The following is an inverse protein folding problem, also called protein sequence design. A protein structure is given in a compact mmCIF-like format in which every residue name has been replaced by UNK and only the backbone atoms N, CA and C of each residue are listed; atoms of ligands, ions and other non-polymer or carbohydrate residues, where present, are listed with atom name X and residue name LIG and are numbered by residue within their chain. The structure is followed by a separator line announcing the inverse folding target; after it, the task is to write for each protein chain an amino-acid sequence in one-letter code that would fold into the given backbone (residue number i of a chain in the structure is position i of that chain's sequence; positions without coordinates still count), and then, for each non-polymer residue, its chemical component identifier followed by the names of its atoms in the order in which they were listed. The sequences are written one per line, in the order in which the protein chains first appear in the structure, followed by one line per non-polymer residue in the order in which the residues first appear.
data_IF_140772855129
#
_entry.id   IF_140772855129
#
_cell.length_a   1.000
_cell.length_b   1.000
_cell.length_c   1.000
_cell.angle_alpha   90.00
_cell.angle_beta   90.00
_cell.angle_gamma   90.00
#
_symmetry.space_group_name_H-M   'P 1'
#
loop_
_entity.id
_entity.type
_entity.pdbx_description
1 polymer ?
#
# COMPACT_ATOMS: atom_id res chain seq x y z
N UNK A 1 13.02 -9.28 -6.28
CA UNK A 1 11.65 -9.29 -5.79
C UNK A 1 11.18 -10.03 -5.19
N UNK A 2 10.15 -9.07 -4.46
CA UNK A 2 9.61 -9.71 -3.26
C UNK A 2 9.10 -10.62 -3.38
N UNK A 3 8.50 -11.87 -2.89
CA UNK A 3 7.05 -12.71 -3.13
C UNK A 3 5.81 -12.08 -3.36
N UNK A 4 5.62 -11.36 -2.45
CA UNK A 4 4.16 -10.54 -2.81
C UNK A 4 3.95 -9.52 -4.04
N UNK A 5 5.36 -9.00 -5.16
CA UNK A 5 4.70 -8.60 -5.88
C UNK A 5 5.37 -9.39 -7.38
N UNK A 6 5.73 -10.70 -6.92
CA UNK A 6 5.46 -11.72 -8.29
C UNK A 6 4.30 -12.47 -7.98
N UNK A 7 3.62 -12.23 -6.92
CA UNK A 7 2.15 -12.89 -6.81
C UNK A 7 0.89 -11.57 -7.55
N UNK A 8 0.90 -10.79 -7.41
CA UNK A 8 0.73 -9.42 -8.44
C UNK A 8 0.76 -9.52 -9.46
N UNK A 9 2.10 -9.59 -9.95
CA UNK A 9 2.71 -9.94 -11.55
C UNK A 9 1.76 -11.01 -12.52
N UNK A 10 2.06 -12.14 -11.52
CA UNK A 10 1.14 -13.64 -12.37
C UNK A 10 -0.77 -13.28 -12.34
N UNK A 11 -0.60 -12.27 -11.30
CA UNK A 11 -2.45 -12.00 -11.32
C UNK A 11 -2.56 -10.81 -13.06
N UNK A 12 -1.55 -9.71 -13.00
CA UNK A 12 -1.96 -9.25 -14.33
C UNK A 12 -1.53 -9.54 -15.60
N UNK A 13 -0.32 -10.62 -15.21
CA UNK A 13 -0.37 -11.27 -16.50
C UNK A 13 -1.41 -12.25 -17.32
N UNK A 14 -2.60 -12.58 -16.45
CA UNK A 14 -3.59 -13.89 -16.17
C UNK A 14 -4.80 -12.60 -17.00
N UNK A 15 -4.94 -11.47 -16.37
CA UNK A 15 -5.56 -10.13 -17.02
C UNK A 15 -5.20 -9.48 -17.74
N UNK A 16 -4.59 -9.91 -18.86
CA UNK A 16 -3.75 -9.26 -19.73
C UNK A 16 -4.26 -9.78 -21.56
N UNK A 17 -5.32 -10.67 -20.91
CA UNK A 17 -5.88 -11.42 -22.49
C UNK A 17 -7.23 -10.19 -22.26
N UNK A 18 -6.94 -9.28 -22.60
CA UNK A 18 -8.26 -8.36 -23.04
C UNK A 18 -9.43 -8.82 -23.63
N UNK A 19 -10.19 -9.44 -23.11
CA UNK A 19 -11.83 -9.31 -23.82
C UNK A 19 -12.12 -7.70 -24.44
N UNK A 20 -11.67 -7.40 -25.10
CA UNK A 20 -12.09 -5.96 -25.41
C UNK A 20 -13.35 -5.98 -25.93
N UNK A 21 -14.61 -6.31 -25.33
CA UNK A 21 -15.71 -5.82 -25.66
C UNK A 21 -15.80 -3.88 -26.03
N UNK A 22 -15.58 -3.68 -27.30
CA UNK A 22 -15.87 -2.20 -27.54
C UNK A 22 -17.43 -2.60 -27.78
N UNK A 23 -18.37 -2.02 -26.90
CA UNK A 23 -19.53 -1.29 -27.22
C UNK A 23 -19.17 0.18 -27.81
N UNK A 24 -19.52 0.11 -28.79
CA UNK A 24 -19.60 1.78 -29.05
C UNK A 24 -21.48 2.40 -29.52
N UNK A 25 -21.52 2.97 -28.35
CA UNK A 25 -22.65 3.60 -28.72
C UNK A 25 -22.91 5.35 -28.06
N UNK A 26 -23.92 5.86 -29.34
CA UNK A 26 -23.26 7.11 -29.70
C UNK A 26 -24.60 7.97 -28.93
N UNK A 27 -24.40 9.14 -28.11
CA UNK A 27 -25.15 10.24 -27.63
C UNK A 27 -26.18 10.33 -26.82
N UNK A 28 -26.48 11.21 -26.05
CA UNK A 28 -27.39 11.50 -25.06
C UNK A 28 -28.41 11.80 -25.97
N UNK A 29 -29.40 11.41 -24.66
CA UNK A 29 -30.86 12.08 -24.33
C UNK A 29 -31.48 11.88 -23.00
N UNK A 30 -31.69 13.00 -22.12
CA UNK A 30 -32.22 12.94 -21.16
C UNK A 30 -33.87 13.02 -21.35
N UNK A 31 -34.19 11.77 -20.49
CA UNK A 31 -35.56 11.29 -20.48
C UNK A 31 -35.86 10.75 -19.36
N UNK A 32 -36.74 11.91 -18.38
CA UNK A 32 -37.26 11.64 -16.77
C UNK A 32 -38.02 10.81 -17.76
N UNK A 33 -38.67 9.17 -16.77
CA UNK A 33 -40.18 8.57 -17.45
C UNK A 33 -39.38 8.07 -16.01
N UNK A 34 -40.55 8.28 -15.01
CA UNK A 34 -40.99 7.51 -13.31
C UNK A 34 -41.65 6.49 -14.16
N UNK A 35 -41.37 5.10 -13.37
CA UNK A 35 -42.21 3.89 -13.06
C UNK A 35 -41.14 2.63 -12.16
N UNK A 36 -41.95 2.29 -10.98
CA UNK A 36 -41.67 1.40 -10.11
C UNK A 36 -40.53 0.77 -9.93
N UNK A 37 -40.04 0.90 -8.82
CA UNK A 37 -38.89 0.69 -7.46
C UNK A 37 -38.75 -0.69 -7.88
N UNK A 38 -37.00 -0.53 -8.26
CA UNK A 38 -36.09 -1.41 -8.09
C UNK A 38 -34.91 -0.60 -8.82
N UNK A 39 -34.84 0.51 -9.21
CA UNK A 39 -33.77 1.23 -10.00
C UNK A 39 -32.84 1.59 -9.02
N UNK A 40 -31.33 0.44 -8.74
CA UNK A 40 -30.55 0.62 -8.01
C UNK A 40 -29.89 1.90 -8.66
N UNK A 41 -29.58 2.94 -7.51
CA UNK A 41 -29.43 4.42 -7.82
C UNK A 41 -28.22 4.24 -8.19
N UNK A 42 -27.60 4.75 -9.28
CA UNK A 42 -26.27 5.65 -9.30
C UNK A 42 -25.57 6.48 -8.50
N UNK A 43 -24.83 6.36 -7.78
CA UNK A 43 -24.58 7.53 -7.08
C UNK A 43 -23.12 8.20 -7.66
N UNK A 44 -23.91 9.44 -9.04
CA UNK A 44 -22.95 10.61 -9.48
C UNK A 44 -22.59 11.19 -8.44
N UNK A 45 -21.10 11.30 -8.43
CA UNK A 45 -20.12 12.53 -7.76
C UNK A 45 -19.71 13.88 -8.81
N UNK A 46 -19.87 15.00 -8.20
CA UNK A 46 -19.38 16.01 -9.16
C UNK A 46 -18.13 16.63 -8.25
N UNK A 47 -16.45 16.38 -8.94
CA UNK A 47 -15.82 16.25 -8.68
C UNK A 47 -15.32 17.47 -8.51
N UNK A 48 -14.32 18.04 -7.63
CA UNK A 48 -13.49 19.17 -8.40
C UNK A 48 -12.91 19.64 -9.57
N UNK A 49 -12.25 18.79 -9.81
CA UNK A 49 -11.54 18.21 -11.18
C UNK A 49 -12.45 17.24 -11.59
N UNK A 50 -13.10 17.68 -12.81
CA UNK A 50 -13.93 16.71 -13.44
C UNK A 50 -13.11 15.64 -14.94
N UNK A 51 -13.08 14.57 -14.95
CA UNK A 51 -12.46 13.69 -15.84
C UNK A 51 -12.86 14.47 -17.26
N UNK A 52 -11.74 14.90 -18.02
CA UNK A 52 -12.28 15.67 -19.76
C UNK A 52 -12.51 14.28 -20.51
N UNK A 53 -11.52 13.64 -20.58
CA UNK A 53 -11.67 12.11 -21.85
C UNK A 53 -11.86 10.91 -21.44
N UNK A 54 -11.90 11.07 -20.27
CA UNK A 54 -11.54 9.38 -19.74
C UNK A 54 -13.13 9.28 -18.90
N UNK A 55 -13.99 8.02 -19.64
CA UNK A 55 -15.13 8.02 -18.60
C UNK A 55 -14.96 7.70 -17.36
N UNK A 56 -15.60 7.81 -16.24
CA UNK A 56 -15.70 7.22 -14.98
C UNK A 56 -15.75 5.57 -14.84
N UNK A 57 -15.03 5.23 -13.60
CA UNK A 57 -15.80 3.70 -13.28
C UNK A 57 -16.21 3.47 -12.90
N UNK A 58 -17.44 2.86 -12.68
CA UNK A 58 -18.60 2.47 -11.94
C UNK A 58 -18.43 0.96 -10.86
N UNK A 59 -18.45 1.05 -9.91
CA UNK A 59 -18.14 -0.19 -8.91
C UNK A 59 -19.35 -0.15 -7.75
N UNK A 60 -19.97 -1.51 -7.61
CA UNK A 60 -21.02 -2.04 -6.62
C UNK A 60 -20.54 -1.62 -5.01
N UNK A 61 -21.79 -0.65 -4.89
CA UNK A 61 -21.55 -0.33 -2.85
C UNK A 61 -22.11 -1.98 -2.63
N UNK A 62 -21.63 -2.43 -1.96
CA UNK A 62 -22.19 -3.47 -1.01
C UNK A 62 -22.32 -3.38 0.80
N UNK A 63 -23.24 -4.17 0.88
CA UNK A 63 -23.79 -4.19 2.74
C UNK A 63 -22.53 -4.84 3.22
N UNK A 64 -22.45 -4.84 4.70
CA UNK A 64 -21.85 -5.71 5.56
C UNK A 64 -22.60 -6.24 6.78
N UNK A 65 -24.15 -6.09 6.69
CA UNK A 65 -25.32 -6.15 7.73
C UNK A 65 -25.75 -7.63 7.56
N UNK A 66 -25.52 -8.51 6.08
CA UNK A 66 -25.35 -9.34 6.00
C UNK A 66 -24.68 -10.48 5.15
N UNK A 67 -24.69 -11.74 6.05
CA UNK A 67 -23.18 -12.43 5.34
C UNK A 67 -23.28 -12.95 3.51
N UNK A 68 -24.63 -12.75 2.80
CA UNK A 68 -25.21 -13.27 1.52
C UNK A 68 -24.79 -11.47 1.14
N UNK A 69 -24.11 -10.94 -0.05
CA UNK A 69 -24.13 -10.39 -0.53
C UNK A 69 -25.22 -9.84 -1.07
N UNK A 70 -25.97 -8.01 -0.73
CA UNK A 70 -26.22 -7.15 -1.56
C UNK A 70 -25.52 -6.15 -2.23
N UNK A 71 -26.37 -6.22 -3.44
CA UNK A 71 -26.12 -4.87 -4.32
C UNK A 71 -27.04 -3.57 -4.02
N UNK A 72 -26.61 -2.55 -3.15
CA UNK A 72 -27.10 -1.78 -3.18
C UNK A 72 -27.22 -0.79 -3.66
N UNK A 73 -26.20 -0.34 -4.26
CA UNK A 73 -26.00 1.17 -5.76
C UNK A 73 -24.86 1.10 -6.47
N UNK A 74 -24.82 2.06 -7.14
CA UNK A 74 -23.55 1.84 -8.12
C UNK A 74 -22.74 3.27 -7.70
N UNK A 75 -21.17 3.08 -7.42
CA UNK A 75 -21.18 4.45 -6.99
C UNK A 75 -19.45 4.67 -8.06
N UNK A 76 -19.54 6.11 -8.61
CA UNK A 76 -18.83 6.53 -9.68
C UNK A 76 -17.52 6.89 -9.22
N UNK A 77 -16.26 6.21 -9.55
CA UNK A 77 -14.63 6.06 -9.53
C UNK A 77 -14.45 7.20 -10.07
N UNK A 78 -13.44 8.08 -10.06
CA UNK A 78 -12.53 9.32 -10.77
C UNK A 78 -11.00 8.22 -11.78
N UNK A 79 -11.73 8.20 -13.19
CA UNK A 79 -10.70 7.74 -13.74
C UNK A 79 -9.08 7.86 -13.51
N UNK A 80 -8.48 9.40 -13.42
CA UNK A 80 -7.59 9.46 -13.32
C UNK A 80 -6.93 8.45 -11.69
N UNK A 81 -7.13 8.06 -11.07
CA UNK A 81 -7.10 7.30 -9.77
C UNK A 81 -7.44 6.49 -9.73
N UNK A 82 -8.90 5.34 -10.33
CA UNK A 82 -8.57 3.82 -10.49
C UNK A 82 -8.70 3.69 -11.84
N UNK A 83 -8.53 4.33 -12.71
CA UNK A 83 -8.12 4.07 -14.27
C UNK A 83 -7.05 4.06 -15.04
N UNK A 84 -6.38 4.90 -14.12
CA UNK A 84 -4.24 4.34 -14.80
C UNK A 84 -3.89 3.21 -14.83
N UNK A 85 -2.92 3.58 -15.94
CA UNK A 85 -2.59 2.31 -16.85
C UNK A 85 -2.09 1.25 -15.23
N UNK A 86 -1.69 0.32 -14.51
CA UNK A 86 -0.92 0.06 -13.56
C UNK A 86 0.61 0.03 -13.61
N UNK A 87 1.29 0.48 -12.88
CA UNK A 87 2.93 0.61 -13.46
C UNK A 87 3.69 -0.13 -13.01
N UNK A 88 3.86 -1.21 -12.80
CA UNK A 88 4.56 -2.22 -11.86
C UNK A 88 5.98 -1.53 -11.69
N UNK A 89 6.75 -1.10 -12.18
CA UNK A 89 7.77 -0.27 -11.48
C UNK A 89 7.25 0.98 -10.81
N UNK A 90 7.27 1.84 -10.62
CA UNK A 90 6.56 2.53 -9.48
C UNK A 90 6.15 2.16 -8.45
N UNK A 91 5.18 0.70 -8.32
CA UNK A 91 4.67 0.24 -7.77
C UNK A 91 5.99 -0.26 -6.58
N UNK A 92 6.76 -1.15 -6.77
CA UNK A 92 8.17 -1.80 -6.41
C UNK A 92 8.96 -0.53 -6.38
N UNK A 93 9.12 0.40 -6.65
CA UNK A 93 9.98 1.41 -5.92
C UNK A 93 9.67 2.18 -4.62
N UNK A 94 8.18 2.11 -4.53
CA UNK A 94 7.10 2.40 -3.10
C UNK A 94 7.60 1.19 -2.40
N UNK A 95 7.52 -0.07 -2.80
CA UNK A 95 7.45 -0.96 -1.61
C UNK A 95 9.10 -0.91 -1.23
N UNK A 96 9.98 -1.18 -1.89
CA UNK A 96 11.18 -0.56 -1.55
C UNK A 96 11.70 0.38 -0.82
N UNK A 97 10.90 1.50 -0.76
CA UNK A 97 11.23 3.22 -0.27
C UNK A 97 10.60 2.48 1.28
N UNK A 98 9.07 2.43 1.07
CA UNK A 98 8.31 2.12 2.82
C UNK A 98 9.44 0.95 3.28
N UNK A 99 10.04 -0.18 2.44
CA UNK A 99 10.63 -1.22 3.23
C UNK A 99 11.90 -0.39 3.73
N UNK A 100 12.39 0.28 3.40
CA UNK A 100 14.10 0.97 3.66
C UNK A 100 14.01 2.04 4.13
N UNK A 101 12.92 3.03 4.31
CA UNK A 101 13.26 4.64 4.95
C UNK A 101 12.91 4.75 6.26
N UNK A 102 12.87 3.41 7.03
CA UNK A 102 12.58 3.00 8.41
C UNK A 102 13.41 2.07 8.98
N UNK A 103 14.35 1.39 7.63
CA UNK A 103 15.38 0.49 8.17
C UNK A 103 16.63 0.86 8.52
N UNK A 104 17.05 0.48 9.79
CA UNK A 104 18.73 1.19 10.46
C UNK A 104 18.73 -0.41 10.71
N UNK A 105 20.07 -0.77 10.31
CA UNK A 105 21.11 -2.20 10.44
C UNK A 105 22.44 -1.84 11.78
N UNK A 106 21.92 -2.39 12.50
CA UNK A 106 22.43 -2.52 13.76
C UNK A 106 23.61 -3.30 14.08
N UNK A 107 23.83 -3.96 12.39
CA UNK A 107 25.19 -5.43 12.79
C UNK A 107 26.54 -4.59 13.00
N UNK A 108 27.24 -5.20 13.51
CA UNK A 108 28.32 -4.41 14.13
C UNK A 108 29.99 -5.68 14.25
N UNK A 109 30.88 -5.29 13.89
CA UNK A 109 32.25 -6.03 13.76
C UNK A 109 33.07 -5.30 14.23
N UNK A 110 33.77 -5.82 14.89
CA UNK A 110 34.98 -5.13 15.94
C UNK A 110 36.01 -5.37 14.99
N UNK A 111 36.91 -3.84 14.38
CA UNK A 111 38.31 -3.41 14.07
C UNK A 111 38.97 -4.23 14.54
N UNK A 112 40.26 -4.29 13.85
CA UNK A 112 41.53 -4.31 14.54
C UNK A 112 42.04 -3.51 15.81
N UNK A 113 41.09 -2.56 15.88
CA UNK A 113 41.66 -1.74 17.22
C UNK A 113 40.74 -1.46 17.96
N UNK A 114 39.27 -2.34 17.93
CA UNK A 114 38.51 -2.62 19.14
C UNK A 114 38.40 -3.76 19.67
N UNK A 115 39.26 -4.67 18.89
CA UNK A 115 39.79 -5.76 19.65
C UNK A 115 40.62 -5.90 20.63
N UNK A 116 40.39 -5.78 21.96
CA UNK A 116 40.79 -6.29 23.33
C UNK A 116 42.30 -6.46 23.22
N UNK A 117 43.45 -5.74 23.45
CA UNK A 117 44.54 -5.77 23.54
C UNK A 117 45.86 -5.84 22.38
N UNK A 118 46.95 -6.12 22.06
CA UNK A 118 47.37 -6.04 20.91
C UNK A 118 48.25 -5.19 20.19
N UNK A 119 48.70 -4.38 21.74
CA UNK A 119 49.15 -2.81 21.39
C UNK A 119 50.83 -3.47 21.36
N UNK A 120 51.22 -4.31 21.84
CA UNK A 120 52.79 -5.20 21.71
C UNK A 120 52.67 -5.77 20.35
N UNK A 121 54.12 -5.75 19.61
CA UNK A 121 54.53 -6.26 18.50
C UNK A 121 55.08 -7.59 18.87
N UNK A 122 54.30 -8.47 18.50
CA UNK A 122 54.73 -9.98 18.57
C UNK A 122 55.88 -10.71 18.73
N UNK A 123 56.81 -10.10 17.68
CA UNK A 123 58.52 -10.44 17.56
C UNK A 123 58.76 -8.99 17.06
N UNK A 124 60.72 -9.38 16.70
CA UNK A 124 61.34 -8.69 16.32
C UNK A 124 61.31 -9.09 15.26
N UNK A 125 61.21 -7.58 13.75
CA UNK A 125 61.53 -7.63 12.51
C UNK A 125 62.34 -8.76 11.54
N UNK A 126 63.26 -9.15 12.18
CA UNK A 126 64.26 -10.08 11.35
C UNK A 126 64.61 -11.04 13.01
N UNK A 127 65.74 -12.07 12.58
CA UNK A 127 65.85 -13.07 13.52
C UNK A 127 65.84 -14.04 13.72
N UNK A 128 63.91 -14.28 13.12
CA UNK A 128 63.17 -15.69 13.88
C UNK A 128 63.18 -16.34 12.85
N UNK A 129 63.15 -15.81 11.42
CA UNK A 129 62.87 -17.03 10.22
C UNK A 129 61.35 -16.76 10.12
N UNK A 130 60.40 -16.25 10.83
CA UNK A 130 58.99 -16.64 10.95
C UNK A 130 58.74 -14.85 9.92
N UNK A 131 57.01 -15.42 9.41
CA UNK A 131 56.27 -14.12 8.91
C UNK A 131 56.61 -12.76 10.17
N UNK A 132 56.03 -11.28 9.15
CA UNK A 132 56.31 -10.65 9.87
C UNK A 132 55.04 -9.88 10.20
N UNK A 133 55.08 -9.57 11.70
CA UNK A 133 53.23 -9.37 11.94
C UNK A 133 53.73 -8.11 12.84
N UNK A 134 53.14 -7.04 12.99
CA UNK A 134 52.64 -5.60 13.66
C UNK A 134 51.86 -5.99 14.93
N UNK A 135 51.04 -6.32 14.95
CA UNK A 135 50.04 -7.16 15.72
C UNK A 135 49.40 -8.38 15.63
N UNK A 136 49.32 -8.84 17.05
CA UNK A 136 48.10 -10.32 17.32
C UNK A 136 46.86 -9.90 16.72
N UNK A 137 46.20 -8.72 16.52
CA UNK A 137 44.85 -8.57 16.40
C UNK A 137 44.28 -8.01 14.82
N UNK A 138 45.30 -8.64 13.87
CA UNK A 138 45.08 -7.88 12.44
C UNK A 138 44.40 -9.46 12.05
N UNK A 139 43.38 -9.02 10.90
CA UNK A 139 42.79 -9.36 10.47
C UNK A 139 43.17 -11.29 9.88
N UNK A 140 44.44 -11.30 9.78
CA UNK A 140 45.12 -12.45 9.07
C UNK A 140 45.20 -13.42 10.59
N UNK A 141 45.11 -12.79 11.46
CA UNK A 141 45.28 -13.53 12.54
C UNK A 141 43.90 -14.50 13.54
N UNK A 142 44.04 -15.40 13.96
CA UNK A 142 42.52 -16.17 14.87
C UNK A 142 42.06 -15.05 15.73
N UNK A 143 40.99 -14.71 15.82
CA UNK A 143 40.55 -13.72 16.88
C UNK A 143 41.17 -12.59 17.07
N UNK A 144 41.30 -12.08 15.68
CA UNK A 144 41.87 -10.89 14.89
C UNK A 144 40.36 -9.96 14.72
N UNK A 145 40.36 -8.75 14.41
CA UNK A 145 39.57 -7.69 14.13
C UNK A 145 39.27 -8.77 12.25
N UNK A 146 38.16 -7.77 11.79
CA UNK A 146 37.03 -7.72 10.71
C UNK A 146 37.95 -6.99 9.61
N UNK A 147 38.34 -7.24 9.20
CA UNK A 147 38.88 -5.91 8.10
C UNK A 147 37.87 -5.39 7.25
N UNK A 148 36.72 -5.87 6.52
CA UNK A 148 35.33 -5.35 5.97
C UNK A 148 33.91 -5.90 6.44
N UNK A 149 33.69 -5.73 7.51
CA UNK A 149 32.45 -5.99 8.16
C UNK A 149 31.52 -5.17 8.38
N UNK A 150 30.38 -5.17 8.83
CA UNK A 150 29.72 -4.09 8.85
C UNK A 150 29.57 -3.46 9.98
N UNK A 151 29.56 -2.38 9.85
CA UNK A 151 29.39 -1.16 10.84
C UNK A 151 28.10 -0.89 11.23
N UNK A 152 27.77 -0.60 12.68
CA UNK A 152 26.40 -0.19 13.47
C UNK A 152 26.45 1.05 12.99
N UNK A 153 24.98 1.57 12.86
CA UNK A 153 24.46 2.60 12.76
C UNK A 153 24.22 2.73 11.31
N UNK A 154 24.37 1.84 10.34
CA UNK A 154 23.98 2.67 9.09
C UNK A 154 22.70 2.16 8.91
N UNK A 155 21.80 3.37 8.26
CA UNK A 155 20.66 4.20 8.02
C UNK A 155 20.23 3.66 6.44
N UNK A 156 19.43 3.07 5.90
CA UNK A 156 19.03 3.00 4.48
C UNK A 156 17.90 3.92 4.07
N UNK A 157 18.28 5.56 4.69
CA UNK A 157 16.79 6.54 4.83
C UNK A 157 17.46 6.93 3.29
N UNK A 158 16.35 7.01 2.52
CA UNK A 158 16.15 8.00 1.23
C UNK A 158 14.19 8.61 1.38
N UNK A 159 14.14 9.36 0.64
CA UNK A 159 13.02 9.84 0.20
C UNK A 159 12.94 9.99 -1.68
N UNK A 160 11.31 9.37 -1.60
CA UNK A 160 11.01 9.35 -2.36
C UNK A 160 10.25 10.39 -3.31
N UNK A 161 10.67 10.72 -4.39
CA UNK A 161 9.66 12.17 -4.65
C UNK A 161 8.00 11.95 -4.94
N UNK A 162 7.83 13.11 -3.97
CA UNK A 162 6.28 12.69 -3.95
C UNK A 162 4.71 12.41 -4.79
N UNK A 163 5.51 12.95 -6.10
CA UNK A 163 4.65 12.68 -7.62
C UNK A 163 4.83 10.97 -7.91
N UNK A 164 6.00 10.49 -7.47
CA UNK A 164 6.23 8.54 -7.88
C UNK A 164 5.65 8.35 -6.31
N UNK A 165 5.41 8.51 -5.21
CA UNK A 165 4.62 8.11 -3.98
C UNK A 165 2.83 8.26 -4.48
N UNK A 166 2.72 9.38 -4.96
CA UNK A 166 1.03 9.09 -5.56
C UNK A 166 0.86 8.59 -6.50
N UNK A 167 1.72 8.06 -7.56
CA UNK A 167 1.38 7.80 -8.66
C UNK A 167 1.88 6.14 -8.28
N UNK A 168 2.47 5.88 -7.38
CA UNK A 168 2.11 4.25 -6.41
C UNK A 168 1.20 3.93 -6.38
N UNK A 169 -0.02 4.87 -5.51
CA UNK A 169 -1.03 5.06 -4.74
C UNK A 169 -2.00 4.58 -6.12
N UNK A 170 -1.95 5.20 -7.01
CA UNK A 170 -3.02 5.05 -7.99
C UNK A 170 -2.83 4.30 -9.07
N UNK A 171 -1.18 3.42 -9.21
CA UNK A 171 -1.51 2.34 -10.19
C UNK A 171 -1.57 1.32 -9.30
N UNK A 172 -1.66 1.33 -7.91
CA UNK A 172 -2.00 0.12 -6.62
C UNK A 172 -3.77 0.12 -6.94
N UNK A 173 -4.45 1.16 -6.29
CA UNK A 173 -5.65 0.88 -6.53
C UNK A 173 -6.50 0.75 -7.90
N UNK A 174 -5.91 1.21 -9.15
CA UNK A 174 -6.28 0.37 -10.24
C UNK A 174 -6.14 -0.88 -10.87
N UNK A 175 -4.81 -1.06 -10.17
CA UNK A 175 -4.85 -2.92 -10.37
C UNK A 175 -5.17 -3.96 -9.67
N UNK A 176 -5.68 -3.33 -7.88
CA UNK A 176 -6.62 -3.75 -7.37
C UNK A 176 -7.92 -3.49 -8.12
N UNK A 177 -8.63 -2.69 -8.45
CA UNK A 177 -10.16 -2.33 -9.17
C UNK A 177 -10.08 -3.08 -10.75
N UNK A 178 -8.74 -2.94 -11.53
CA UNK A 178 -8.52 -4.11 -12.86
C UNK A 178 -8.78 -5.86 -12.17
N UNK A 179 -8.24 -6.10 -11.03
CA UNK A 179 -8.42 -7.22 -10.87
C UNK A 179 -9.89 -7.81 -9.64
N UNK A 180 -10.35 -7.18 -10.16
CA UNK A 180 -11.95 -7.27 -8.70
C UNK A 180 -11.56 -7.55 -7.38
N UNK A 181 -10.44 -7.24 -7.30
CA UNK A 181 -9.96 -7.11 -5.81
C UNK A 181 -10.55 -5.59 -4.66
N UNK A 182 -10.88 -5.07 -5.25
CA UNK A 182 -11.42 -3.85 -4.98
C UNK A 182 -13.06 -3.86 -4.45
N UNK A 183 -13.40 -3.87 -3.23
CA UNK A 183 -14.96 -3.61 -3.19
C UNK A 183 -15.46 -2.10 -2.33
N UNK A 184 -16.12 -1.78 -2.85
CA UNK A 184 -16.51 -0.89 -1.53
C UNK A 184 -18.31 -0.62 -1.01
N UNK A 185 -18.17 -0.28 0.04
CA UNK A 185 -18.85 -0.90 1.61
C UNK A 185 -19.93 0.60 1.43
N UNK A 186 -21.37 0.53 1.58
CA UNK A 186 -21.78 1.00 2.52
C UNK A 186 -21.20 2.07 3.56
N UNK A 187 -21.80 1.29 4.55
CA UNK A 187 -20.46 1.46 6.17
C UNK A 187 -19.99 0.25 6.88
N UNK A 188 -19.48 0.18 7.74
CA UNK A 188 -18.84 -0.64 8.55
C UNK A 188 -19.74 -1.25 9.54
N UNK A 189 -21.13 -1.27 9.72
CA UNK A 189 -22.06 -1.51 10.27
C UNK A 189 -22.06 -2.98 10.38
N UNK A 190 -22.01 -3.89 11.37
CA UNK A 190 -21.77 -5.43 11.40
C UNK A 190 -22.80 -5.56 12.54
N UNK A 191 -24.15 -6.84 12.19
CA UNK A 191 -25.06 -7.44 12.81
C UNK A 191 -24.15 -7.91 14.33
N UNK A 192 -23.33 -8.31 14.71
CA UNK A 192 -22.60 -9.49 15.35
C UNK A 192 -20.93 -9.32 15.55
N UNK A 193 -20.28 -9.43 17.00
CA UNK A 193 -19.22 -9.05 17.29
C UNK A 193 -18.41 -10.11 16.76
N UNK A 194 -18.92 -11.65 16.58
CA UNK A 194 -18.08 -13.10 16.62
C UNK A 194 -17.33 -12.81 15.40
N UNK A 195 -16.11 -13.38 15.77
CA UNK A 195 -15.52 -13.47 13.87
C UNK A 195 -15.48 -14.30 13.08
N UNK A 196 -16.40 -15.52 13.55
CA UNK A 196 -17.11 -16.31 12.60
C UNK A 196 -17.81 -16.17 11.60
N UNK A 197 -18.67 -15.05 12.18
CA UNK A 197 -20.02 -14.20 11.14
C UNK A 197 -18.59 -13.48 10.03
N UNK A 198 -17.92 -13.24 10.22
CA UNK A 198 -17.05 -12.20 9.74
C UNK A 198 -16.04 -13.16 8.59
N UNK A 199 -15.73 -14.45 9.14
CA UNK A 199 -15.16 -15.63 8.75
C UNK A 199 -15.60 -15.92 7.61
N UNK A 200 -17.30 -16.48 7.74
CA UNK A 200 -18.44 -16.99 6.53
C UNK A 200 -18.38 -15.99 5.60
N UNK A 201 -18.45 -14.60 5.70
CA UNK A 201 -19.12 -13.20 5.47
C UNK A 201 -17.55 -13.16 4.25
N UNK A 202 -16.50 -13.42 4.44
CA UNK A 202 -15.13 -13.17 3.67
C UNK A 202 -15.56 -14.57 2.74
N UNK A 203 -15.39 -15.95 3.16
CA UNK A 203 -15.72 -17.12 2.26
C UNK A 203 -16.86 -17.07 1.08
N UNK A 204 -18.12 -16.66 1.93
CA UNK A 204 -19.23 -16.53 0.61
C UNK A 204 -18.94 -15.69 -0.65
N UNK A 205 -18.18 -14.67 0.16
CA UNK A 205 -17.88 -13.37 -1.28
C UNK A 205 -17.17 -13.09 -1.78
N UNK A 206 -16.34 -14.82 -1.34
CA UNK A 206 -14.89 -15.47 -2.05
C UNK A 206 -13.97 -13.84 -1.87
N UNK A 207 -13.52 -13.10 -1.07
CA UNK A 207 -12.48 -11.72 -0.45
C UNK A 207 -11.27 -12.45 -0.95
N UNK A 208 -11.07 -13.20 -0.56
CA UNK A 208 -9.95 -14.41 -0.53
C UNK A 208 -9.04 -14.20 0.76
N UNK A 209 -7.83 -14.93 1.21
CA UNK A 209 -7.66 -15.29 2.62
C UNK A 209 -7.07 -13.99 3.03
N UNK A 210 -6.92 -12.85 2.61
CA UNK A 210 -6.03 -11.48 3.82
C UNK A 210 -7.04 -10.42 3.18
N UNK A 211 -7.49 -9.42 3.92
CA UNK A 211 -8.34 -8.71 3.75
C UNK A 211 -8.40 -6.86 4.53
N UNK A 212 -8.12 -6.19 3.59
CA UNK A 212 -7.55 -4.71 4.28
C UNK A 212 -8.86 -3.95 3.68
N UNK A 213 -9.42 -3.51 5.42
CA UNK A 213 -10.50 -2.50 5.47
C UNK A 213 -9.72 -1.23 5.81
N UNK A 214 -10.81 0.02 5.09
CA UNK A 214 -10.22 1.37 4.81
C UNK A 214 -11.29 1.79 4.94
N UNK A 215 -11.56 2.85 6.64
CA UNK A 215 -12.52 3.59 7.05
C UNK A 215 -12.51 4.94 6.96
N UNK A 216 -13.07 5.85 6.77
CA UNK A 216 -12.88 7.36 7.11
C UNK A 216 -12.45 8.21 8.53
N UNK A 217 -12.94 7.48 9.46
CA UNK A 217 -12.86 8.10 10.47
C UNK A 217 -11.73 7.13 11.32
N UNK A 218 -11.03 7.74 12.96
CA UNK A 218 -10.48 7.17 13.39
C UNK A 218 -11.03 6.09 14.46
N UNK A 219 -12.43 6.24 14.48
CA UNK A 219 -12.80 5.41 15.62
C UNK A 219 -13.85 4.60 14.54
N UNK A 220 -13.61 3.40 14.52
CA UNK A 220 -14.16 2.03 14.05
C UNK A 220 -15.45 1.87 14.85
N UNK A 221 -16.83 1.19 14.31
CA UNK A 221 -18.01 0.34 14.96
C UNK A 221 -17.20 -0.55 15.76
N UNK A 222 -17.38 -0.59 17.36
CA UNK A 222 -17.59 -1.72 18.16
C UNK A 222 -17.51 -3.10 17.72
N UNK A 223 -18.39 -3.71 16.68
CA UNK A 223 -18.79 -4.92 16.34
C UNK A 223 -17.49 -5.01 15.88
N UNK A 224 -17.96 -4.70 13.93
CA UNK A 224 -16.57 -4.82 13.40
C UNK A 224 -15.23 -4.73 13.85
N UNK A 225 -14.92 -4.14 14.82
CA UNK A 225 -13.46 -3.89 15.61
C UNK A 225 -12.75 -4.84 16.21
N UNK A 226 -13.98 -6.01 17.47
CA UNK A 226 -14.15 -6.34 18.09
C UNK A 226 -13.76 -8.33 17.41
N UNK A 227 -14.66 -8.14 15.80
CA UNK A 227 -14.65 -9.45 15.17
C UNK A 227 -13.11 -9.74 14.67
N UNK A 228 -12.86 -8.21 14.14
CA UNK A 228 -11.51 -8.03 13.72
C UNK A 228 -10.10 -8.46 14.14
N UNK A 229 -10.25 -7.98 15.44
CA UNK A 229 -9.19 -8.01 16.22
C UNK A 229 -8.44 -9.46 16.62
N UNK A 230 -9.54 -10.23 16.26
CA UNK A 230 -9.38 -12.22 17.06
C UNK A 230 -8.31 -12.55 15.43
N UNK A 231 -8.77 -11.71 14.32
CA UNK A 231 -8.65 -12.28 12.69
C UNK A 231 -6.67 -11.59 12.38
N UNK A 232 -5.76 -12.32 12.66
CA UNK A 232 -4.21 -11.74 11.76
C UNK A 232 -4.16 -11.14 10.59
N UNK A 233 -5.69 -11.84 9.88
CA UNK A 233 -5.48 -11.86 8.20
C UNK A 233 -6.30 -10.73 7.68
N UNK A 234 -7.14 -10.22 8.65
CA UNK A 234 -7.73 -9.12 8.24
C UNK A 234 -7.46 -7.70 9.45
N UNK A 235 -7.22 -6.79 8.42
CA UNK A 235 -7.05 -5.63 9.07
C UNK A 235 -7.86 -3.89 9.13
N UNK A 236 -8.06 -3.70 10.21
CA UNK A 236 -9.19 -2.09 9.62
C UNK A 236 -7.77 -0.92 9.77
N UNK A 237 -7.87 -0.34 8.47
CA UNK A 237 -7.24 1.32 8.71
C UNK A 237 -7.86 2.51 8.89
N UNK A 238 -7.07 3.54 9.02
CA UNK A 238 -8.01 4.61 8.34
C UNK A 238 -7.38 5.40 7.23
N UNK A 239 -8.22 5.75 6.44
CA UNK A 239 -7.91 6.24 5.24
C UNK A 239 -6.59 7.38 5.03
N UNK A 240 -6.10 7.17 6.38
CA UNK A 240 -4.70 8.43 5.73
C UNK A 240 -3.87 7.48 5.78
N UNK A 241 -3.75 6.20 6.69
CA UNK A 241 -3.15 5.15 6.83
C UNK A 241 -2.62 4.35 5.80
N UNK A 242 -3.54 4.95 4.60
CA UNK A 242 -3.52 3.90 3.33
C UNK A 242 -2.22 3.79 2.57
N UNK A 243 -1.41 2.49 2.24
CA UNK A 243 -0.26 2.74 1.96
C UNK A 243 0.34 1.45 0.84
N UNK A 244 0.89 1.97 -0.35
CA UNK A 244 1.33 0.48 -1.34
C UNK A 244 1.24 -0.47 -0.50
N UNK A 245 2.30 -0.58 0.73
CA UNK A 245 2.47 -2.11 0.84
C UNK A 245 1.56 -3.02 1.76
N UNK A 246 0.56 -2.24 2.05
CA UNK A 246 -0.15 -2.66 2.97
C UNK A 246 -1.45 -3.57 1.78
N UNK A 247 -1.77 -2.09 0.80
CA UNK A 247 -2.77 -2.88 -0.32
C UNK A 247 -2.20 -3.82 -0.93
N UNK A 248 -1.20 -4.19 -1.00
CA UNK A 248 0.07 -5.35 -1.99
C UNK A 248 0.12 -6.73 -0.54
N UNK A 249 0.07 -6.35 0.26
CA UNK A 249 0.14 -7.39 1.77
C UNK A 249 -1.62 -8.27 1.38
N UNK A 250 -2.30 -7.59 1.17
CA UNK A 250 -3.91 -7.95 1.41
C UNK A 250 -4.32 -8.62 -0.32
N UNK A 251 -5.55 -9.31 -0.21
CA UNK A 251 -5.47 -10.29 -1.61
C UNK A 251 -6.83 -8.81 -1.77
N UNK A 252 -7.86 -8.79 -0.66
CA UNK A 252 -9.02 -7.31 -1.08
C UNK A 252 -8.54 -6.92 -0.17
N UNK A 253 -8.84 -5.08 -0.89
CA UNK A 253 -9.47 -4.50 -0.31
C UNK A 253 -10.46 -3.39 -0.24
N UNK A 254 -10.95 -3.51 0.75
CA UNK A 254 -12.24 -3.11 0.90
C UNK A 254 -12.64 -1.77 1.99
N UNK A 255 -13.03 -0.93 1.09
CA UNK A 255 -13.12 0.63 1.20
C UNK A 255 -14.66 1.25 1.92
N UNK A 256 -15.05 2.14 3.16
CA UNK A 256 -16.40 2.52 2.73
C UNK A 256 -16.35 3.66 1.81
N UNK A 257 -17.69 3.99 1.00
CA UNK A 257 -17.72 5.14 0.21
C UNK A 257 -17.27 6.51 1.12
N UNK A 258 -16.97 6.60 2.19
CA UNK A 258 -16.96 8.16 2.35
C UNK A 258 -15.19 7.69 2.44
N UNK A 259 -14.78 6.46 2.66
CA UNK A 259 -13.53 6.64 3.02
C UNK A 259 -12.89 6.70 1.01
N UNK A 260 -13.57 6.21 0.15
CA UNK A 260 -13.27 6.24 -0.97
C UNK A 260 -13.18 7.57 -1.55
N UNK A 261 -14.43 8.44 -1.35
CA UNK A 261 -14.20 9.50 -1.36
C UNK A 261 -13.25 10.47 -0.91
N UNK A 262 -13.19 10.61 0.31
CA UNK A 262 -11.95 11.22 0.55
C UNK A 262 -10.02 10.83 0.29
N UNK A 263 -10.41 9.85 -0.26
CA UNK A 263 -8.97 9.17 -0.74
C UNK A 263 -8.64 10.04 -2.45
N UNK A 264 -10.13 9.89 -2.95
CA UNK A 264 -10.15 10.41 -4.07
C UNK A 264 -9.89 11.88 -4.02
N UNK A 265 -10.71 13.30 -3.55
CA UNK A 265 -10.02 14.30 -3.59
C UNK A 265 -9.13 14.54 -3.19
N UNK A 266 -8.42 13.99 -1.90
CA UNK A 266 -6.58 14.08 -1.84
C UNK A 266 -5.78 13.85 -2.81
N UNK A 267 -6.16 12.87 -3.44
CA UNK A 267 -5.75 12.39 -4.90
C UNK A 267 -5.35 13.46 -6.10
N UNK A 268 -6.64 13.55 -6.52
CA UNK A 268 -6.88 14.56 -7.51
C UNK A 268 -6.51 16.06 -6.89
N UNK A 269 -6.40 16.25 -5.56
CA UNK A 269 -5.83 17.55 -5.53
C UNK A 269 -4.26 17.84 -5.86
N UNK A 270 -3.46 16.96 -4.97
CA UNK A 270 -2.25 16.62 -5.76
C UNK A 270 -1.60 16.47 -7.00
N UNK A 271 -2.35 15.90 -8.07
CA UNK A 271 -2.36 15.58 -9.02
C UNK A 271 -2.32 17.15 -10.08
N UNK A 272 -3.42 17.82 -9.52
CA UNK A 272 -3.24 19.06 -9.95
C UNK A 272 -3.08 20.26 -9.18
N UNK A 273 -2.33 19.93 -8.17
CA UNK A 273 -1.49 20.94 -7.59
C UNK A 273 -0.30 21.33 -8.22
N UNK A 274 0.35 22.41 -8.10
CA UNK A 274 1.38 23.38 -8.73
C UNK A 274 2.83 23.23 -8.01
N UNK A 275 4.04 22.00 -8.06
CA UNK A 275 4.90 21.47 -7.47
C UNK A 275 5.48 22.61 -6.42
N UNK A 276 5.37 23.46 -7.06
CA UNK A 276 6.28 25.13 -6.38
C UNK A 276 5.72 25.23 -4.87
N UNK A 277 4.47 25.59 -5.41
CA UNK A 277 3.39 25.73 -3.92
C UNK A 277 3.37 24.58 -2.72
N UNK A 278 3.40 23.45 -3.16
CA UNK A 278 3.93 22.69 -2.04
C UNK A 278 5.06 21.66 -1.69
N UNK A 279 6.64 22.55 -2.35
CA UNK A 279 7.77 22.60 -1.77
C UNK A 279 8.00 23.59 -0.53
N UNK A 280 7.06 24.59 -0.46
CA UNK A 280 7.34 25.39 0.22
C UNK A 280 6.95 25.26 1.80
N UNK A 281 8.03 24.99 2.97
CA UNK A 281 7.48 24.72 3.99
C UNK A 281 6.52 24.82 4.54
N UNK A 282 5.13 23.66 4.99
CA UNK A 282 4.30 24.14 5.80
C UNK A 282 4.46 24.94 6.86
N UNK A 283 4.20 26.47 6.75
CA UNK A 283 3.98 27.51 7.53
C UNK A 283 2.92 27.05 8.42
N UNK A 284 2.87 26.64 9.62
CA UNK A 284 1.96 26.47 10.56
C UNK A 284 1.53 28.17 10.89
N UNK A 285 -0.08 28.74 10.61
CA UNK A 285 0.16 29.78 10.81
C UNK A 285 0.13 30.27 12.38
N UNK A 286 1.03 30.93 13.08
CA UNK A 286 0.80 31.33 14.01
C UNK A 286 0.62 32.29 14.35
N UNK A 287 -0.91 32.23 14.63
CA UNK A 287 -1.97 33.27 15.67
C UNK A 287 -1.89 33.33 16.58
#
# INVERSE_FOLDING_TARGET
MSLTLINAIKKLHISAVSQIRLCSAVSNSVHNVDNDNSSLSVIRKEWKFPPQYTKPREVWIENLDTINEKKLGLFELHPLVYAVLPRIDIIHRNVIWQKKFRWVSWAHTKTRAEVSGGGRKPWPQKGLGRARHGSIRSPLWRGGGIAHGPRSGKTHFFMLPFHLRIHGLTSTLSAKFAQDDLHIVKDLEVPTEDPEYFVDLIEQRNWGPSVLIVDDNDYAPRNITLATDSLQHVNIIPFYGLNVYSMLKHDTLVMTQTAAERIEEKILQHLHSNTMQQQAKFKLSQV
#
